data_IF_082917453864
#
_entry.id   IF_082917453864
#
_cell.length_a   1.000
_cell.length_b   1.000
_cell.length_c   1.000
_cell.angle_alpha   90.00
_cell.angle_beta   90.00
_cell.angle_gamma   90.00
#
_symmetry.space_group_name_H-M   'P 1'
#
loop_
_entity.id
_entity.type
_entity.pdbx_description
1 polymer ?
#
# COMPACT_ATOMS: atom_id res chain seq x y z
N UNK A 1 27.42 -28.86 19.09
CA UNK A 1 28.16 -27.91 19.99
C UNK A 1 27.82 -26.21 19.18
N UNK A 2 29.08 -26.57 18.07
CA UNK A 2 29.04 -25.22 17.62
C UNK A 2 27.88 -24.81 16.44
N UNK A 3 26.94 -26.09 15.23
CA UNK A 3 26.21 -25.79 14.78
C UNK A 3 25.08 -25.60 15.87
N UNK A 4 24.03 -25.93 16.91
CA UNK A 4 23.74 -25.55 17.43
C UNK A 4 23.97 -23.74 17.94
N UNK A 5 24.93 -23.28 18.54
CA UNK A 5 25.58 -22.09 17.91
C UNK A 5 25.17 -21.18 16.87
N UNK A 6 25.49 -21.66 15.82
CA UNK A 6 25.19 -21.13 14.45
C UNK A 6 23.30 -20.85 14.60
N UNK A 7 22.98 -21.83 14.59
CA UNK A 7 21.28 -21.87 13.93
C UNK A 7 20.77 -20.73 15.38
N UNK A 8 21.33 -21.13 16.37
CA UNK A 8 20.27 -20.05 17.23
C UNK A 8 20.65 -18.86 16.63
N UNK A 9 21.86 -17.92 16.40
CA UNK A 9 22.07 -16.93 15.79
C UNK A 9 21.76 -16.72 14.75
N UNK A 10 21.68 -17.62 13.41
CA UNK A 10 21.16 -17.71 12.47
C UNK A 10 19.59 -17.50 12.70
N UNK A 11 19.12 -18.38 13.38
CA UNK A 11 17.24 -17.59 13.43
C UNK A 11 17.21 -16.25 14.48
N UNK A 12 18.02 -16.15 15.59
CA UNK A 12 17.89 -14.40 15.92
C UNK A 12 18.24 -13.55 15.32
N UNK A 13 19.37 -13.94 14.56
CA UNK A 13 19.84 -12.84 13.37
C UNK A 13 18.45 -12.45 12.14
N UNK A 14 18.13 -13.64 11.87
CA UNK A 14 16.83 -13.53 10.59
C UNK A 14 15.29 -12.93 11.39
N UNK A 15 15.26 -13.34 12.74
CA UNK A 15 13.77 -12.76 13.08
C UNK A 15 14.22 -11.29 13.66
N UNK A 16 15.29 -11.23 14.25
CA UNK A 16 15.75 -9.65 14.07
C UNK A 16 15.46 -8.83 13.19
N UNK A 17 16.36 -8.78 11.67
CA UNK A 17 16.39 -8.38 11.02
C UNK A 17 14.77 -8.42 10.45
N UNK A 18 14.20 -9.52 10.15
CA UNK A 18 13.19 -9.50 9.40
C UNK A 18 11.93 -8.72 9.97
N UNK A 19 11.67 -8.41 11.50
CA UNK A 19 10.91 -7.98 12.53
C UNK A 19 11.35 -6.08 12.12
N UNK A 20 12.68 -5.78 12.24
CA UNK A 20 13.10 -4.54 12.18
C UNK A 20 13.37 -4.07 10.65
N UNK A 21 13.02 -4.81 9.57
CA UNK A 21 12.78 -4.55 8.17
C UNK A 21 11.26 -4.53 8.33
N UNK A 22 10.58 -4.93 9.11
CA UNK A 22 8.73 -5.35 8.81
C UNK A 22 8.66 -3.77 9.22
N UNK A 23 8.79 -3.57 10.61
CA UNK A 23 8.69 -2.64 11.67
C UNK A 23 8.52 -1.04 10.34
N UNK A 24 10.05 -0.92 10.66
CA UNK A 24 10.78 -0.01 9.82
C UNK A 24 10.11 0.50 8.23
N UNK A 25 9.80 -0.70 7.25
CA UNK A 25 8.86 -1.08 6.40
C UNK A 25 7.48 -0.20 7.06
N UNK A 26 6.70 -1.15 7.86
CA UNK A 26 5.21 -0.35 7.90
C UNK A 26 5.52 0.74 8.36
N UNK A 27 6.36 1.66 8.84
CA UNK A 27 6.61 2.24 9.83
C UNK A 27 6.84 4.01 8.22
N UNK A 28 7.89 3.27 7.89
CA UNK A 28 8.33 4.47 6.13
C UNK A 28 6.72 4.27 5.44
N UNK A 29 6.21 3.12 5.50
CA UNK A 29 4.98 3.00 4.50
C UNK A 29 4.17 4.11 5.36
N UNK A 30 3.61 3.98 6.96
CA UNK A 30 2.30 4.61 7.45
C UNK A 30 3.15 6.52 7.63
N UNK A 31 4.16 6.81 7.46
CA UNK A 31 4.95 7.96 7.92
C UNK A 31 4.33 9.40 6.38
N UNK A 32 3.80 8.56 5.79
CA UNK A 32 3.43 9.60 4.22
C UNK A 32 2.03 10.09 4.88
N UNK A 33 1.25 8.98 5.60
CA UNK A 33 0.02 8.92 5.87
C UNK A 33 -0.50 10.04 7.22
N UNK A 34 0.77 10.23 8.03
CA UNK A 34 0.77 10.86 9.61
C UNK A 34 1.09 12.27 9.35
N UNK A 35 2.41 12.74 8.50
CA UNK A 35 2.88 14.04 8.33
C UNK A 35 1.67 14.86 7.48
N UNK A 36 1.60 16.30 8.02
CA UNK A 36 1.06 17.04 6.66
C UNK A 36 1.94 17.27 6.29
N UNK A 37 2.14 16.98 4.88
CA UNK A 37 3.23 17.58 3.70
C UNK A 37 2.11 18.16 3.00
N UNK A 38 2.72 19.64 2.48
CA UNK A 38 2.27 20.25 1.05
C UNK A 38 1.44 19.28 0.17
N UNK A 39 0.28 19.47 0.45
CA UNK A 39 -1.06 18.62 -1.04
C UNK A 39 -0.30 18.15 -1.92
N UNK A 40 0.45 18.95 -2.98
CA UNK A 40 1.74 18.33 -4.11
C UNK A 40 2.83 17.81 -3.90
N UNK A 41 3.45 17.30 -2.52
CA UNK A 41 4.18 16.52 -2.56
C UNK A 41 3.45 15.38 -1.81
N UNK A 42 2.46 15.27 -1.07
CA UNK A 42 1.68 14.11 -0.82
C UNK A 42 1.43 13.03 -2.06
N UNK A 43 0.99 13.42 -3.15
CA UNK A 43 0.29 12.86 -4.58
C UNK A 43 1.35 11.97 -4.91
N UNK A 44 2.69 12.19 -5.37
CA UNK A 44 3.37 11.35 -5.89
C UNK A 44 4.09 10.41 -4.81
N UNK A 45 3.90 10.43 -3.87
CA UNK A 45 4.36 9.76 -2.41
C UNK A 45 3.27 8.18 -2.64
N UNK A 46 2.20 9.10 -2.61
CA UNK A 46 0.70 7.70 -2.94
C UNK A 46 0.76 7.27 -4.39
N UNK A 47 1.31 8.00 -5.40
CA UNK A 47 1.65 7.11 -6.76
C UNK A 47 3.05 6.04 -6.00
N UNK A 48 3.68 6.19 -6.00
CA UNK A 48 5.15 5.45 -5.84
C UNK A 48 5.22 4.20 -4.73
N UNK A 49 4.27 4.43 -3.77
CA UNK A 49 3.82 3.65 -3.00
C UNK A 49 2.42 2.82 -3.20
N UNK A 50 1.64 3.41 -4.28
CA UNK A 50 0.58 2.17 -4.78
C UNK A 50 1.26 1.32 -5.80
N UNK A 51 1.75 2.07 -6.60
CA UNK A 51 2.75 1.25 -7.56
C UNK A 51 4.01 0.07 -6.93
N UNK A 52 4.59 0.52 -5.52
CA UNK A 52 5.61 -0.41 -4.77
C UNK A 52 4.88 -1.32 -4.37
N UNK A 53 3.70 -1.54 -3.81
CA UNK A 53 2.54 -2.06 -3.30
C UNK A 53 2.30 -3.17 -4.09
N UNK A 54 1.82 -3.10 -5.26
CA UNK A 54 1.23 -3.67 -6.63
C UNK A 54 2.36 -4.38 -7.17
N UNK A 55 3.53 -3.96 -7.48
CA UNK A 55 4.64 -4.60 -8.00
C UNK A 55 5.20 -5.87 -7.00
N UNK A 56 5.07 -5.80 -5.55
CA UNK A 56 4.80 -7.10 -4.50
C UNK A 56 3.92 -7.67 -4.72
N UNK A 57 3.04 -7.33 -4.99
CA UNK A 57 1.55 -8.07 -5.21
C UNK A 57 1.64 -8.97 -6.39
N UNK A 58 1.92 -8.37 -7.32
CA UNK A 58 2.10 -9.21 -9.20
C UNK A 58 3.05 -9.78 -9.08
N UNK A 59 4.20 -9.76 -8.09
CA UNK A 59 5.45 -10.63 -7.75
C UNK A 59 4.89 -12.02 -6.99
N UNK A 60 3.54 -11.53 -6.15
CA UNK A 60 3.33 -12.82 -4.64
C UNK A 60 1.85 -13.57 -5.75
N UNK A 61 1.44 -12.83 -6.56
CA UNK A 61 -0.05 -13.12 -7.42
C UNK A 61 0.25 -12.40 -9.05
N UNK A 62 1.26 -13.34 -9.94
CA UNK A 62 1.20 -13.08 -11.10
C UNK A 62 0.23 -13.22 -11.87
N UNK A 63 -0.87 -13.84 -11.80
CA UNK A 63 -2.17 -13.84 -12.58
C UNK A 63 -3.05 -12.92 -12.56
N UNK A 64 -4.04 -11.90 -13.44
CA UNK A 64 -5.43 -11.33 -13.38
C UNK A 64 -5.97 -12.14 -12.55
N UNK A 65 -6.71 -11.15 -11.72
CA UNK A 65 -7.56 -11.42 -10.66
C UNK A 65 -9.41 -11.25 -11.26
N UNK A 66 -8.95 -10.40 -12.19
CA UNK A 66 -9.98 -9.99 -13.20
C UNK A 66 -10.51 -10.67 -14.71
N UNK A 67 -11.21 -11.35 -15.14
CA UNK A 67 -11.79 -11.73 -16.53
C UNK A 67 -11.42 -10.28 -17.54
N UNK A 68 -10.83 -11.05 -18.28
CA UNK A 68 -10.26 -9.79 -19.52
C UNK A 68 -11.16 -8.90 -19.82
N UNK A 69 -12.33 -9.03 -20.12
CA UNK A 69 -13.81 -7.82 -20.45
C UNK A 69 -13.77 -6.51 -19.33
N UNK A 70 -13.43 -7.73 -17.97
CA UNK A 70 -13.85 -6.42 -16.97
C UNK A 70 -12.28 -5.36 -16.54
N UNK A 71 -10.66 -6.24 -17.09
CA UNK A 71 -9.82 -5.25 -16.92
C UNK A 71 -9.67 -4.06 -17.04
N UNK A 72 -9.33 -3.84 -18.05
CA UNK A 72 -9.68 -2.27 -18.61
C UNK A 72 -11.09 -1.30 -17.60
N UNK A 73 -12.34 -1.69 -17.62
CA UNK A 73 -13.12 -1.31 -16.63
C UNK A 73 -12.47 -1.14 -14.95
N UNK A 74 -12.09 -2.13 -15.12
CA UNK A 74 -11.52 -2.08 -13.54
C UNK A 74 -10.41 -1.17 -12.84
N UNK A 75 -9.77 -0.92 -14.21
CA UNK A 75 -8.62 0.31 -14.16
C UNK A 75 -9.28 1.77 -13.72
N UNK A 76 -10.65 2.07 -13.80
CA UNK A 76 -11.04 3.27 -13.49
C UNK A 76 -11.90 2.87 -12.95
N UNK A 77 -13.11 1.45 -12.59
CA UNK A 77 -14.12 1.71 -11.43
C UNK A 77 -13.20 0.92 -10.28
N UNK A 78 -12.37 0.32 -10.03
CA UNK A 78 -11.89 -0.23 -8.80
C UNK A 78 -10.90 1.47 -7.73
N UNK A 79 -10.22 2.00 -8.32
CA UNK A 79 -9.60 3.52 -7.81
C UNK A 79 -10.77 4.39 -7.56
N UNK A 80 -11.79 4.39 -8.36
CA UNK A 80 -13.07 5.03 -7.97
C UNK A 80 -13.32 5.39 -6.82
N UNK A 81 -14.04 3.23 -6.81
CA UNK A 81 -14.70 2.98 -5.97
C UNK A 81 -13.87 3.28 -4.17
N UNK A 82 -12.07 2.76 -4.41
CA UNK A 82 -11.66 2.87 -3.50
C UNK A 82 -11.06 4.53 -2.54
N UNK A 83 -11.20 5.33 -3.66
CA UNK A 83 -11.50 6.72 -3.39
C UNK A 83 -12.60 7.26 -2.68
N UNK A 84 -13.51 6.47 -2.87
CA UNK A 84 -15.27 7.00 -2.18
C UNK A 84 -15.56 6.17 -0.65
N UNK A 85 -14.60 4.86 -1.35
CA UNK A 85 -14.60 4.44 0.02
C UNK A 85 -13.92 5.38 1.41
N UNK A 86 -12.54 5.34 0.90
CA UNK A 86 -11.82 6.16 1.58
C UNK A 86 -12.14 7.76 2.47
N UNK A 87 -12.93 8.37 1.39
CA UNK A 87 -14.08 9.89 1.61
C UNK A 87 -14.69 8.97 2.70
N UNK A 88 -15.52 8.33 2.44
CA UNK A 88 -16.58 7.98 3.09
C UNK A 88 -15.96 7.59 4.71
N UNK A 89 -14.76 6.75 5.10
CA UNK A 89 -14.01 6.42 6.56
C UNK A 89 -13.62 8.15 6.59
N UNK A 90 -13.25 8.78 5.63
CA UNK A 90 -12.68 10.03 6.48
C UNK A 90 -13.79 10.74 7.29
N UNK A 91 -14.62 11.11 6.64
CA UNK A 91 -16.15 11.67 6.91
C UNK A 91 -16.48 11.19 8.47
N UNK A 92 -16.46 9.56 8.46
CA UNK A 92 -16.97 8.86 9.49
C UNK A 92 -16.24 9.30 11.00
N UNK A 93 -14.71 9.09 10.52
CA UNK A 93 -13.89 10.24 11.29
C UNK A 93 -13.70 11.15 11.59
N UNK A 94 -14.21 12.23 10.53
CA UNK A 94 -14.47 13.43 11.29
C UNK A 94 -15.39 13.72 12.24
N UNK A 95 -16.42 12.70 12.00
CA UNK A 95 -17.64 13.05 12.59
C UNK A 95 -17.29 12.75 14.26
N UNK A 96 -16.20 12.07 14.39
CA UNK A 96 -15.90 11.69 15.99
C UNK A 96 -14.97 12.19 16.31
N UNK A 97 -14.71 13.83 15.83
CA UNK A 97 -13.45 14.13 16.41
C UNK A 97 -11.94 13.63 16.28
N UNK A 98 -12.11 12.18 15.54
CA UNK A 98 -10.80 11.46 15.14
C UNK A 98 -9.96 12.82 14.25
N UNK A 99 -8.15 12.60 14.25
CA UNK A 99 -7.69 13.30 13.21
C UNK A 99 -7.89 11.80 12.05
N UNK A 100 -8.24 12.14 10.58
CA UNK A 100 -8.77 11.87 9.55
C UNK A 100 -6.98 11.55 8.63
N UNK A 101 -6.51 10.69 8.75
CA UNK A 101 -5.18 10.79 7.77
C UNK A 101 -5.17 11.54 6.06
N UNK A 102 -4.48 11.62 5.39
CA UNK A 102 -4.19 12.13 4.59
C UNK A 102 -4.93 11.26 3.44
N UNK A 103 -5.04 10.04 3.19
CA UNK A 103 -5.42 8.69 2.62
C UNK A 103 -7.18 8.92 2.71
N UNK A 104 -7.36 9.37 3.66
CA UNK A 104 -8.86 9.33 3.91
C UNK A 104 -9.43 10.33 3.00
N UNK A 105 -8.78 11.21 1.79
CA UNK A 105 -9.36 12.44 1.42
C UNK A 105 -9.53 11.43 -0.09
N UNK A 106 -10.34 11.55 -0.79
CA UNK A 106 -10.33 10.54 -2.35
C UNK A 106 -9.22 10.80 -3.13
N UNK A 107 -8.82 11.99 -3.20
CA UNK A 107 -7.94 12.02 -4.31
C UNK A 107 -6.57 11.53 -3.99
N UNK A 108 -5.94 10.96 -2.61
CA UNK A 108 -4.50 10.28 -2.54
C UNK A 108 -5.50 8.46 -2.37
N UNK A 109 -6.59 8.46 -1.49
CA UNK A 109 -7.17 7.08 -2.16
C UNK A 109 -7.35 6.86 -3.26
N UNK A 110 -7.44 7.00 -4.11
CA UNK A 110 -8.15 7.13 -5.56
C UNK A 110 -6.27 6.88 -6.03
N UNK A 111 -5.94 8.00 -6.41
CA UNK A 111 -4.13 7.87 -6.82
C UNK A 111 -3.35 6.34 -5.96
N UNK A 112 -3.52 6.12 -5.51
CA UNK A 112 -2.72 4.80 -4.81
C UNK A 112 -3.33 3.44 -5.26
N UNK A 113 -4.59 3.45 -5.24
CA UNK A 113 -5.43 2.29 -5.78
C UNK A 113 -5.18 2.03 -7.30
N UNK A 114 -5.27 4.02 -8.06
CA UNK A 114 -4.98 3.81 -9.52
C UNK A 114 -3.74 3.11 -9.69
N UNK A 115 -2.49 3.65 -9.35
CA UNK A 115 -1.12 3.36 -9.24
C UNK A 115 -0.72 1.39 -9.37
N UNK A 116 -1.57 1.44 -8.00
CA UNK A 116 -2.24 -0.47 -7.92
C UNK A 116 -2.72 -0.71 -9.22
N UNK A 117 -3.69 -0.36 -9.53
CA UNK A 117 -4.76 -1.00 -10.48
C UNK A 117 -3.45 -1.00 -12.32
N UNK A 118 -2.72 -0.18 -12.37
CA UNK A 118 -1.86 0.20 -13.45
C UNK A 118 -0.92 -1.06 -13.61
N UNK A 119 -0.60 -0.79 -12.51
CA UNK A 119 0.84 -1.89 -12.58
C UNK A 119 0.34 -3.33 -12.91
N UNK A 120 -0.68 -3.66 -12.22
CA UNK A 120 -1.81 -5.10 -12.26
C UNK A 120 -1.42 -5.05 -13.87
N UNK A 121 -2.09 -4.35 -14.61
CA UNK A 121 -2.75 -4.29 -15.76
C UNK A 121 -1.72 -4.42 -17.00
N UNK A 122 -0.22 -4.01 -16.41
CA UNK A 122 0.53 -4.46 -17.53
C UNK A 122 1.71 -5.41 -17.11
N UNK A 123 1.53 -5.55 -15.67
CA UNK A 123 2.60 -6.64 -15.37
C UNK A 123 2.10 -7.68 -14.57
N UNK A 124 0.45 -8.11 -14.55
CA UNK A 124 0.04 -9.60 -14.63
C UNK A 124 0.12 -10.16 -15.76
N UNK A 125 0.14 -11.44 -15.66
CA UNK A 125 0.07 -12.64 -17.14
C UNK A 125 -1.47 -13.28 -17.42
#
# INVERSE_FOLDING_TARGET
>A
MIEFLFELVGEFLLQVFGELLVELGLRALAEPFQARPNAWFAAPAYLVFGAACDALSVWLVPYHLTPPVWRLPNLVLTPVAVGGVMAALGHWRARRGQAAPLIDRFAYGYLFALALAVVRYFFAD
#
